data_IF_531040992139
#
_entry.id   IF_531040992139
#
_cell.length_a   1.000
_cell.length_b   1.000
_cell.length_c   1.000
_cell.angle_alpha   90.00
_cell.angle_beta   90.00
_cell.angle_gamma   90.00
#
_symmetry.space_group_name_H-M   'P 1'
#
loop_
_entity.id
_entity.type
_entity.pdbx_description
1 polymer ?
#
# COMPACT_ATOMS: atom_id res chain seq x y z
N UNK A 1 0.00 -1.79 -7.70
CA UNK A 1 0.87 -2.33 -6.82
C UNK A 1 1.96 -1.47 -6.78
N UNK A 2 2.16 -0.89 -5.75
CA UNK A 2 3.43 -0.20 -5.46
C UNK A 2 4.06 -0.87 -4.26
N UNK A 3 4.91 -1.05 -3.74
CA UNK A 3 6.04 -1.88 -2.68
C UNK A 3 7.33 -1.12 -2.56
N UNK A 4 7.37 -0.50 -1.20
CA UNK A 4 8.62 -0.17 -1.32
C UNK A 4 9.03 -0.30 0.13
N UNK A 5 10.41 -1.21 0.18
CA UNK A 5 10.78 -1.45 1.74
C UNK A 5 12.09 -0.98 2.13
N UNK A 6 12.36 -0.12 2.92
CA UNK A 6 13.65 0.04 3.52
C UNK A 6 13.97 0.02 5.13
N UNK A 7 15.40 -0.02 5.28
CA UNK A 7 16.08 -0.47 6.43
C UNK A 7 17.03 0.64 6.97
N UNK A 8 16.75 1.13 8.02
CA UNK A 8 17.48 2.00 8.83
C UNK A 8 18.10 1.72 9.38
N UNK A 9 19.50 2.34 9.04
CA UNK A 9 20.69 1.75 10.12
C UNK A 9 21.13 2.99 10.91
N UNK A 10 22.21 3.06 12.02
CA UNK A 10 22.05 3.56 13.25
C UNK A 10 21.94 5.27 12.70
N UNK A 11 22.64 5.54 11.79
CA UNK A 11 22.49 7.05 11.50
C UNK A 11 20.92 7.33 10.79
N UNK A 12 20.01 6.54 10.82
CA UNK A 12 18.85 7.29 10.41
C UNK A 12 18.79 6.98 8.62
N UNK A 13 20.29 6.42 7.80
CA UNK A 13 20.31 6.08 6.54
C UNK A 13 19.17 5.21 6.24
N UNK A 14 18.23 4.70 5.18
CA UNK A 14 17.24 4.44 4.52
C UNK A 14 18.52 3.48 3.41
N UNK A 15 18.30 2.48 3.48
CA UNK A 15 18.64 1.01 2.33
C UNK A 15 17.43 1.22 1.43
N UNK A 16 16.91 0.58 0.73
CA UNK A 16 15.91 0.58 -0.35
C UNK A 16 16.04 -1.38 -0.45
N UNK A 17 15.09 -2.06 -0.15
CA UNK A 17 15.44 -3.59 -0.30
C UNK A 17 14.39 -4.07 -1.08
N UNK A 18 14.69 -3.78 -2.69
CA UNK A 18 14.51 -4.78 -3.97
C UNK A 18 13.38 -5.99 -4.35
N UNK A 19 14.85 -7.27 -3.34
CA UNK A 19 14.68 -8.47 -3.24
C UNK A 19 13.30 -8.84 -2.53
N UNK A 20 13.30 -7.81 -1.51
CA UNK A 20 12.15 -8.26 -0.30
C UNK A 20 10.60 -7.66 -0.98
N UNK A 21 10.89 -6.56 -1.56
CA UNK A 21 9.61 -5.78 -2.44
C UNK A 21 9.23 -6.81 -3.32
N UNK A 22 9.92 -7.60 -4.09
CA UNK A 22 9.31 -9.01 -5.15
C UNK A 22 8.65 -10.01 -4.40
N UNK A 23 8.73 -10.21 -3.30
CA UNK A 23 8.57 -11.09 -2.19
C UNK A 23 7.06 -10.63 -1.57
N UNK A 24 7.33 -9.58 -1.25
CA UNK A 24 6.20 -8.74 -0.42
C UNK A 24 4.54 -8.51 -1.33
N UNK A 25 5.10 -8.20 -2.43
CA UNK A 25 3.89 -8.44 -3.42
C UNK A 25 3.30 -9.16 -3.77
N UNK A 26 4.23 -10.39 -3.97
CA UNK A 26 3.44 -12.00 -4.01
C UNK A 26 2.41 -11.98 -3.17
N UNK A 27 2.67 -11.96 -1.52
CA UNK A 27 1.89 -12.53 -0.51
C UNK A 27 0.90 -11.34 -0.33
N UNK A 28 0.61 -9.73 -0.88
CA UNK A 28 -0.09 -9.00 -0.74
C UNK A 28 -1.14 -9.10 -1.87
N UNK A 29 -0.61 -9.59 -3.15
CA UNK A 29 -1.84 -10.15 -4.23
C UNK A 29 -2.60 -10.85 -3.84
N UNK A 30 -2.04 -11.61 -3.01
CA UNK A 30 -2.15 -13.40 -3.03
C UNK A 30 -3.73 -12.54 -1.61
N UNK A 31 -3.31 -12.07 -0.30
CA UNK A 31 -3.86 -11.79 0.39
C UNK A 31 -4.65 -10.92 -0.28
N UNK A 32 -4.88 -10.22 -0.60
CA UNK A 32 -5.76 -9.25 -1.13
C UNK A 32 -7.24 -9.78 -1.94
N UNK A 33 -6.74 -10.65 -3.12
CA UNK A 33 -7.61 -11.39 -3.53
C UNK A 33 -8.06 -12.28 -2.76
N UNK A 34 -7.77 -12.91 -2.06
CA UNK A 34 -8.27 -13.94 -0.68
C UNK A 34 -9.50 -12.80 -0.01
N UNK A 35 -9.50 -11.81 0.19
CA UNK A 35 -10.05 -10.81 0.96
C UNK A 35 -11.42 -10.70 0.11
N UNK A 36 -10.81 -10.16 -1.16
CA UNK A 36 -11.90 -9.99 -2.21
C UNK A 36 -13.07 -10.74 -2.59
N UNK A 37 -12.56 -11.99 -3.03
CA UNK A 37 -13.29 -13.31 -3.13
C UNK A 37 -14.20 -13.66 -1.58
N UNK A 38 -13.84 -13.62 -0.77
CA UNK A 38 -14.46 -13.86 0.38
C UNK A 38 -15.71 -12.87 0.38
N UNK A 39 -15.62 -11.56 -0.18
CA UNK A 39 -16.86 -10.45 0.05
C UNK A 39 -17.57 -11.06 -1.14
N UNK A 40 -17.44 -11.82 -2.21
CA UNK A 40 -18.18 -12.48 -3.25
C UNK A 40 -17.46 -11.57 -4.67
N UNK A 41 -16.38 -11.44 -4.56
CA UNK A 41 -16.08 -10.32 -5.78
C UNK A 41 -14.97 -11.17 -6.63
N UNK A 42 -15.25 -11.19 -7.83
CA UNK A 42 -14.60 -12.10 -8.77
C UNK A 42 -13.20 -10.99 -8.93
N UNK A 43 -12.25 -11.78 -8.64
CA UNK A 43 -10.53 -10.95 -8.54
C UNK A 43 -10.01 -11.75 -9.94
N UNK A 44 -9.45 -10.93 -10.50
CA UNK A 44 -8.36 -11.49 -11.80
C UNK A 44 -7.11 -10.77 -11.87
N UNK A 45 -5.96 -11.13 -11.23
CA UNK A 45 -4.71 -10.42 -11.02
C UNK A 45 -4.04 -10.42 -11.99
N UNK A 46 -3.64 -8.61 -12.55
CA UNK A 46 -2.90 -8.38 -13.11
C UNK A 46 -1.59 -8.39 -12.95
N UNK A 47 -0.64 -9.55 -13.77
CA UNK A 47 0.36 -10.17 -13.69
C UNK A 47 1.22 -9.01 -14.78
N UNK A 48 2.72 -8.78 -14.31
CA UNK A 48 3.67 -8.13 -15.08
C UNK A 48 3.78 -8.29 -16.39
N UNK A 49 3.89 -9.80 -16.12
CA UNK A 49 4.10 -10.69 -17.64
C UNK A 49 3.00 -10.05 -18.69
N UNK A 50 1.08 -10.23 -18.19
CA UNK A 50 -0.16 -9.41 -18.69
C UNK A 50 0.40 -8.31 -19.00
N UNK A 51 0.40 -7.34 -18.12
CA UNK A 51 1.03 -6.13 -18.50
C UNK A 51 2.02 -5.86 -19.80
N UNK A 52 3.11 -6.87 -19.62
CA UNK A 52 4.35 -6.30 -20.98
C UNK A 52 3.44 -7.17 -22.54
N UNK A 53 3.10 -8.28 -22.08
CA UNK A 53 2.28 -8.54 -23.15
C UNK A 53 1.54 -8.07 -24.09
N UNK A 54 0.80 -7.16 -23.09
CA UNK A 54 -0.70 -6.25 -24.13
C UNK A 54 -0.39 -4.87 -24.01
N UNK A 55 1.09 -4.94 -24.01
CA UNK A 55 1.82 -3.48 -24.22
C UNK A 55 1.13 -2.36 -23.38
N UNK A 56 0.47 -2.31 -22.26
CA UNK A 56 -0.22 -1.69 -21.04
C UNK A 56 1.09 -0.92 -19.84
N UNK A 57 2.43 -1.11 -19.77
CA UNK A 57 3.15 -0.71 -19.31
C UNK A 57 3.07 1.01 -18.96
N UNK A 58 3.10 1.70 -20.21
CA UNK A 58 2.85 2.93 -19.78
C UNK A 58 1.64 3.39 -19.48
N UNK A 59 0.08 2.92 -19.28
CA UNK A 59 -0.81 3.20 -19.47
C UNK A 59 -1.14 3.02 -17.55
N UNK A 60 -0.65 2.06 -17.34
CA UNK A 60 -0.44 1.60 -15.85
C UNK A 60 0.48 2.56 -14.77
N UNK A 61 1.42 2.95 -15.54
CA UNK A 61 2.16 4.02 -15.31
C UNK A 61 1.87 5.09 -14.49
N UNK A 62 0.78 5.83 -16.25
CA UNK A 62 0.05 6.68 -16.05
C UNK A 62 -0.74 6.58 -14.70
N UNK A 63 -2.01 6.16 -14.94
CA UNK A 63 -2.97 5.36 -13.53
C UNK A 63 -2.08 5.46 -12.22
N UNK A 64 -1.35 5.12 -12.10
CA UNK A 64 -0.67 4.75 -10.79
C UNK A 64 -0.13 6.59 -10.48
N UNK A 65 0.26 7.09 -11.52
CA UNK A 65 1.18 8.02 -10.89
C UNK A 65 -0.36 9.46 -10.72
N UNK A 66 -1.05 9.07 -11.27
CA UNK A 66 -2.64 9.85 -11.33
C UNK A 66 -3.58 9.40 -10.01
N UNK A 67 -3.35 8.16 -9.71
CA UNK A 67 -4.23 7.91 -8.48
C UNK A 67 -3.18 8.40 -7.59
N UNK A 68 -1.73 8.77 -7.02
CA UNK A 68 -1.36 9.23 -6.14
C UNK A 68 -1.57 10.47 -6.22
N UNK A 69 -1.07 10.98 -6.87
CA UNK A 69 -0.99 12.45 -6.98
C UNK A 69 -2.33 13.41 -7.14
N UNK A 70 -3.87 12.12 -6.98
CA UNK A 70 -5.31 12.74 -6.67
C UNK A 70 -5.81 12.13 -5.37
N UNK A 71 -4.96 10.83 -4.72
CA UNK A 71 -4.64 10.46 -3.40
C UNK A 71 -4.05 11.55 -2.44
N UNK A 72 -2.60 12.28 -2.61
CA UNK A 72 -2.35 13.14 -1.87
C UNK A 72 -3.52 14.75 -1.72
N UNK A 73 -3.98 14.70 -3.20
CA UNK A 73 -4.98 15.90 -2.92
C UNK A 73 -6.03 15.23 -1.93
N UNK A 74 -6.62 14.11 -1.92
CA UNK A 74 -7.60 13.99 -0.86
C UNK A 74 -7.10 13.63 0.23
N UNK A 75 -5.96 13.40 0.79
CA UNK A 75 -5.70 13.19 2.46
C UNK A 75 -4.86 14.20 3.12
N UNK A 76 -4.43 15.73 1.70
CA UNK A 76 -3.73 16.79 2.31
C UNK A 76 -4.58 17.35 3.10
N UNK A 77 -4.29 17.20 4.36
CA UNK A 77 -4.83 18.16 5.79
C UNK A 77 -5.41 19.82 5.38
N UNK A 78 -6.33 19.93 4.75
CA UNK A 78 -7.16 20.99 4.02
C UNK A 78 -8.40 20.34 5.31
N UNK A 79 -8.53 21.47 6.31
CA UNK A 79 -9.96 21.89 7.15
C UNK A 79 -10.86 22.43 5.85
N UNK A 80 -11.36 21.39 5.37
CA UNK A 80 -12.45 21.12 4.24
C UNK A 80 -13.96 21.59 5.07
N UNK A 81 -14.24 22.34 5.18
CA UNK A 81 -16.41 22.25 5.36
C UNK A 81 -16.39 20.57 5.54
N UNK A 82 -17.12 20.29 6.23
CA UNK A 82 -18.03 18.82 6.30
C UNK A 82 -18.62 18.75 4.84
N UNK A 83 -19.90 19.54 4.53
CA UNK A 83 -20.19 19.13 3.13
C UNK A 83 -19.78 19.20 2.04
N UNK A 84 -18.50 20.09 1.86
CA UNK A 84 -17.23 19.94 0.00
C UNK A 84 -16.58 18.16 0.69
N UNK A 85 -16.13 18.10 1.81
CA UNK A 85 -15.34 17.08 2.07
C UNK A 85 -16.04 15.98 1.85
N UNK A 86 -17.49 15.71 1.99
CA UNK A 86 -18.81 14.74 1.74
C UNK A 86 -19.14 14.97 0.32
N UNK A 87 -18.99 15.59 -0.33
CA UNK A 87 -19.39 16.21 -2.17
C UNK A 87 -18.12 15.58 -2.59
N UNK A 88 -17.02 15.66 -2.25
CA UNK A 88 -15.35 15.34 -3.21
C UNK A 88 -15.36 13.76 -4.28
N UNK A 89 -15.93 14.18 -5.53
CA UNK A 89 -15.72 13.45 -6.00
C UNK A 89 -14.33 13.75 -6.90
N UNK A 90 -13.22 12.53 -6.61
CA UNK A 90 -12.54 12.60 -7.45
C UNK A 90 -12.17 11.69 -9.41
N UNK A 91 -11.90 12.18 -10.07
CA UNK A 91 -11.95 11.17 -11.43
C UNK A 91 -10.47 11.10 -11.72
N UNK A 92 -9.69 10.17 -11.84
CA UNK A 92 -8.25 9.84 -12.87
C UNK A 92 -8.83 9.76 -14.22
N UNK A 93 -9.66 10.31 -14.98
CA UNK A 93 -10.53 10.47 -16.36
C UNK A 93 -10.11 8.87 -17.15
N UNK A 94 -9.73 9.32 -18.66
CA UNK A 94 -10.08 8.60 -19.24
C UNK A 94 -8.43 7.24 -19.40
N UNK A 95 -7.62 7.38 -18.37
CA UNK A 95 -6.13 6.07 -18.45
C UNK A 95 -7.19 4.88 -17.97
N UNK A 96 -8.41 5.23 -16.84
CA UNK A 96 -9.03 4.12 -16.35
C UNK A 96 -10.11 3.60 -17.12
N UNK A 97 -10.65 3.76 -17.87
CA UNK A 97 -11.85 3.58 -19.00
C UNK A 97 -10.93 2.82 -19.93
N UNK A 98 -9.67 3.57 -20.34
CA UNK A 98 -9.08 2.32 -21.50
C UNK A 98 -8.29 1.49 -20.99
N UNK A 99 -7.77 1.17 -19.77
CA UNK A 99 -7.94 0.56 -19.01
C UNK A 99 -9.19 -1.23 -18.90
N UNK A 100 -9.70 -0.26 -18.37
CA UNK A 100 -11.11 -1.03 -18.15
C UNK A 100 -11.19 -1.91 -19.58
N UNK A 101 -11.65 -1.15 -20.78
CA UNK A 101 -11.83 -1.70 -22.17
C UNK A 101 -10.83 -2.97 -22.41
N UNK A 102 -9.31 -2.48 -22.06
CA UNK A 102 -8.73 -3.50 -22.87
C UNK A 102 -8.34 -5.03 -21.84
N UNK A 103 -8.48 -4.79 -20.24
CA UNK A 103 -8.78 -5.60 -19.36
C UNK A 103 -10.05 -6.16 -19.22
N UNK A 104 -11.09 -5.81 -19.57
CA UNK A 104 -12.41 -6.13 -19.35
C UNK A 104 -12.54 -6.27 -17.60
N UNK A 105 -11.68 -5.42 -17.25
CA UNK A 105 -12.35 -5.35 -15.44
C UNK A 105 -13.30 -4.45 -15.76
N UNK A 106 -14.16 -4.18 -14.76
CA UNK A 106 -15.13 -3.43 -14.26
C UNK A 106 -14.13 -2.05 -13.00
N UNK A 107 -13.79 -2.76 -11.90
CA UNK A 107 -13.04 -2.18 -10.59
C UNK A 107 -11.44 -2.49 -10.81
N UNK A 108 -11.01 -1.28 -10.72
CA UNK A 108 -9.76 -1.24 -10.24
C UNK A 108 -9.05 -1.05 -8.96
N UNK A 109 -8.20 -2.13 -8.47
CA UNK A 109 -7.58 -1.86 -7.28
C UNK A 109 -6.47 -1.83 -6.88
N UNK A 110 -5.79 -0.12 -6.24
CA UNK A 110 -4.57 -0.10 -6.18
C UNK A 110 -3.98 -0.30 -4.67
N UNK A 111 -3.36 -0.89 -4.56
CA UNK A 111 -2.76 -0.80 -3.27
C UNK A 111 -1.37 -0.30 -3.19
N UNK A 112 -0.71 0.50 -2.11
CA UNK A 112 0.39 1.14 -2.01
C UNK A 112 0.50 0.93 -0.26
N UNK A 113 1.95 0.30 -0.35
CA UNK A 113 2.66 -0.26 0.77
C UNK A 113 4.22 0.35 0.89
N UNK A 114 4.42 0.74 2.18
CA UNK A 114 6.10 1.22 2.24
C UNK A 114 5.94 0.70 3.75
N UNK A 115 7.22 0.17 4.02
CA UNK A 115 7.41 -0.01 5.06
C UNK A 115 9.06 0.57 5.42
N UNK A 116 9.33 1.30 6.85
CA UNK A 116 10.54 0.94 7.04
C UNK A 116 11.00 0.29 8.27
N UNK A 117 12.23 0.08 8.53
CA UNK A 117 12.00 -1.38 9.46
C UNK A 117 13.52 -0.71 9.97
N UNK A 118 13.88 -0.69 11.36
CA UNK A 118 15.42 -0.61 11.50
C UNK A 118 16.35 -2.05 11.68
N UNK A 119 17.51 -1.56 11.17
CA UNK A 119 18.02 -2.48 11.40
C UNK A 119 18.88 -3.66 12.69
N UNK A 120 19.33 -4.59 12.52
CA UNK A 120 19.31 -4.83 14.04
C UNK A 120 20.50 -4.61 14.86
N UNK A 121 21.39 -3.58 14.35
CA UNK A 121 22.76 -2.79 14.51
C UNK A 121 22.01 -1.42 15.11
N UNK A 122 20.74 -0.49 14.71
CA UNK A 122 20.19 0.24 14.92
C UNK A 122 19.00 0.26 16.45
N UNK A 123 18.25 -1.34 16.46
CA UNK A 123 17.60 -1.90 17.32
C UNK A 123 18.31 -2.04 18.63
N UNK A 124 19.36 -2.54 18.24
CA UNK A 124 20.63 -2.69 19.54
C UNK A 124 21.47 -1.29 19.85
N UNK A 125 21.75 -0.39 19.24
CA UNK A 125 21.74 0.63 19.67
C UNK A 125 20.72 1.56 20.50
N UNK A 126 19.33 1.76 20.42
CA UNK A 126 18.18 1.95 20.40
C UNK A 126 17.77 1.65 21.93
N UNK A 127 18.43 0.00 22.02
CA UNK A 127 17.94 -0.21 23.50
C UNK A 127 18.91 0.21 24.45
N UNK A 128 20.51 0.09 24.07
CA UNK A 128 22.03 0.09 24.61
C UNK A 128 21.24 1.99 25.48
N UNK A 129 20.38 2.65 24.14
CA UNK A 129 20.05 4.43 24.35
C UNK A 129 18.86 4.54 25.50
N UNK A 130 18.08 3.65 25.57
CA UNK A 130 16.82 3.23 26.42
C UNK A 130 17.18 2.94 27.68
N UNK A 131 18.34 2.24 27.61
CA UNK A 131 18.93 1.76 29.30
C UNK A 131 19.76 2.62 29.63
N UNK A 132 19.90 3.46 28.82
CA UNK A 132 20.66 5.27 29.48
C UNK A 132 20.02 6.00 29.76
N UNK A 133 18.51 5.91 29.64
CA UNK A 133 17.67 6.65 30.34
C UNK A 133 17.06 8.01 28.71
N UNK A 134 17.98 7.70 27.70
CA UNK A 134 17.56 8.25 26.48
C UNK A 134 16.33 8.19 26.31
N UNK A 135 15.39 9.25 24.99
CA UNK A 135 14.98 8.99 24.20
C UNK A 135 14.51 8.34 22.62
N UNK A 136 14.38 6.89 22.31
CA UNK A 136 14.27 6.54 21.31
C UNK A 136 13.75 6.90 20.27
N UNK A 137 13.32 7.17 18.90
CA UNK A 137 12.75 7.01 17.60
C UNK A 137 11.82 5.51 17.71
N UNK A 138 10.94 5.59 18.03
CA UNK A 138 10.25 4.38 16.67
C UNK A 138 10.02 4.68 15.55
N UNK A 139 11.12 4.00 14.30
CA UNK A 139 11.25 4.30 13.33
C UNK A 139 10.52 3.57 12.65
N UNK A 140 10.37 2.42 13.23
CA UNK A 140 9.56 1.26 12.56
C UNK A 140 7.94 2.19 11.85
N UNK A 141 7.66 2.00 10.43
CA UNK A 141 6.54 2.14 10.28
C UNK A 141 6.35 1.39 8.97
N UNK A 142 4.97 1.02 9.31
CA UNK A 142 3.98 0.71 8.13
C UNK A 142 2.85 1.40 7.51
N UNK A 143 2.70 1.87 6.38
CA UNK A 143 1.74 2.76 5.82
C UNK A 143 1.24 1.89 4.83
N UNK A 144 -0.27 1.23 4.64
CA UNK A 144 -0.81 0.63 3.63
C UNK A 144 -2.21 1.54 3.10
N UNK A 145 -1.98 2.18 1.99
CA UNK A 145 -3.16 2.50 1.51
C UNK A 145 -3.87 1.34 0.43
N UNK A 146 -5.42 1.58 0.24
CA UNK A 146 -6.42 0.81 -0.63
C UNK A 146 -7.08 1.71 -1.19
N UNK A 147 -7.19 1.50 -2.87
CA UNK A 147 -7.84 2.81 -4.04
C UNK A 147 -8.67 1.86 -4.31
N UNK A 148 -9.83 1.73 -4.66
CA UNK A 148 -10.78 1.28 -5.48
C UNK A 148 -11.65 2.22 -6.51
N UNK A 149 -11.53 1.91 -7.75
CA UNK A 149 -11.50 3.09 -9.14
C UNK A 149 -12.55 2.30 -9.78
N UNK A 150 -13.25 2.69 -10.14
CA UNK A 150 -14.50 2.15 -11.14
C UNK A 150 -13.97 2.46 -12.72
N UNK A 151 -14.01 1.48 -13.09
CA UNK A 151 -13.02 1.19 -15.20
C UNK A 151 -14.40 2.62 -16.00
N UNK A 152 -15.64 2.38 -15.60
CA UNK A 152 -16.40 3.05 -16.71
C UNK A 152 -16.58 4.55 -16.32
N UNK A 153 -16.32 5.06 -15.31
CA UNK A 153 -16.33 6.46 -14.79
C UNK A 153 -14.97 7.01 -14.84
N UNK A 154 -13.65 6.33 -14.47
CA UNK A 154 -12.88 6.61 -13.88
C UNK A 154 -12.66 7.19 -12.42
N UNK A 155 -13.94 7.33 -11.57
CA UNK A 155 -14.61 7.63 -10.43
C UNK A 155 -13.55 6.76 -9.34
N UNK A 156 -12.89 7.52 -8.21
CA UNK A 156 -12.65 6.60 -6.88
C UNK A 156 -13.72 6.49 -6.28
N UNK A 157 -13.77 5.54 -5.83
CA UNK A 157 -15.48 5.00 -5.63
C UNK A 157 -14.74 4.51 -3.84
N UNK A 158 -13.47 4.50 -3.58
CA UNK A 158 -13.25 4.39 -2.33
C UNK A 158 -11.79 4.69 -1.86
N UNK A 159 -11.54 4.74 -0.68
CA UNK A 159 -10.23 4.61 -0.88
C UNK A 159 -9.43 4.70 0.69
N UNK A 160 -8.67 4.34 1.61
CA UNK A 160 -8.84 3.91 3.12
C UNK A 160 -7.67 3.46 3.02
N UNK A 161 -6.71 4.29 4.54
CA UNK A 161 -5.58 3.58 4.62
C UNK A 161 -4.78 3.86 6.04
N UNK A 162 -4.23 2.88 6.49
CA UNK A 162 -3.83 2.56 8.19
C UNK A 162 -3.51 4.10 8.82
N UNK A 163 -4.11 4.25 9.51
CA UNK A 163 -3.89 5.90 10.29
C UNK A 163 -2.75 6.23 10.76
N UNK A 164 -1.97 5.45 11.37
CA UNK A 164 -0.57 5.22 12.04
C UNK A 164 0.18 4.06 11.35
N UNK A 165 1.57 4.49 11.15
CA UNK A 165 2.90 3.58 10.79
C UNK A 165 2.36 2.26 12.40
N UNK A 166 1.95 1.27 12.00
CA UNK A 166 1.81 0.20 12.79
C UNK A 166 3.45 -0.33 12.97
N UNK A 167 3.97 -0.04 14.26
CA UNK A 167 4.95 -1.24 14.56
C UNK A 167 5.11 -2.98 14.34
N UNK A 168 5.36 -3.52 13.57
CA UNK A 168 5.24 -4.99 13.39
C UNK A 168 6.48 -5.32 14.62
N UNK A 169 5.83 -6.30 15.43
CA UNK A 169 7.27 -6.90 16.11
C UNK A 169 8.28 -7.35 15.70
N UNK A 170 8.66 -7.62 14.01
CA UNK A 170 9.48 -8.44 13.85
C UNK A 170 10.53 -7.58 12.58
N UNK A 171 11.32 -8.76 12.93
CA UNK A 171 12.59 -8.05 11.94
C UNK A 171 12.44 -8.34 10.69
N UNK A 172 12.36 -8.05 9.51
CA UNK A 172 12.93 -8.59 7.94
C UNK A 172 13.75 -9.89 7.89
N UNK A 173 14.57 -9.79 9.06
CA UNK A 173 15.17 -11.31 8.58
C UNK A 173 15.11 -12.75 9.74
N UNK A 174 13.73 -12.40 10.24
CA UNK A 174 13.34 -13.85 10.89
C UNK A 174 12.30 -14.71 9.55
N UNK A 175 12.71 -15.51 9.28
CA UNK A 175 12.03 -16.23 8.26
C UNK A 175 11.01 -17.64 8.75
N UNK A 176 9.44 -15.84 9.31
CA UNK A 176 8.58 -16.53 9.50
C UNK A 176 7.37 -15.44 9.06
N UNK A 177 6.90 -15.96 7.53
CA UNK A 177 5.91 -16.18 6.79
C UNK A 177 4.74 -16.05 7.18
N UNK A 178 4.63 -16.42 8.61
CA UNK A 178 3.35 -16.38 9.38
C UNK A 178 2.70 -15.39 10.27
N UNK A 179 4.71 -14.97 10.54
CA UNK A 179 3.76 -13.60 11.38
C UNK A 179 3.62 -12.29 11.05
N UNK A 180 4.38 -12.60 9.60
CA UNK A 180 4.14 -11.40 8.73
C UNK A 180 2.83 -11.32 7.76
N UNK A 181 2.53 -12.81 6.97
CA UNK A 181 1.09 -13.14 6.79
C UNK A 181 -0.20 -12.82 8.22
N UNK A 182 0.28 -13.10 9.18
CA UNK A 182 -0.83 -12.52 10.47
C UNK A 182 -0.80 -11.02 10.84
N UNK A 183 0.10 -10.43 10.65
CA UNK A 183 -0.08 -9.21 10.23
C UNK A 183 -0.42 -8.62 8.93
N UNK A 184 -0.29 -8.77 8.08
CA UNK A 184 -0.78 -8.52 6.92
C UNK A 184 -2.44 -8.55 7.14
N UNK A 185 -2.72 -9.80 7.17
CA UNK A 185 -4.06 -9.89 7.70
C UNK A 185 -4.69 -9.37 8.32
N UNK A 186 -4.06 -8.57 9.53
CA UNK A 186 -5.11 -7.81 10.25
C UNK A 186 -5.26 -6.38 9.93
N UNK A 187 -3.47 -6.10 9.21
CA UNK A 187 -4.10 -4.75 8.56
C UNK A 187 -4.77 -4.72 6.92
N UNK A 188 -5.08 -6.04 6.62
CA UNK A 188 -6.50 -5.79 5.34
C UNK A 188 -7.10 -5.88 5.98
N UNK A 189 -7.66 -6.61 6.73
CA UNK A 189 -9.04 -6.68 7.60
C UNK A 189 -9.20 -4.81 8.53
N UNK A 190 -8.36 -4.54 8.74
CA UNK A 190 -8.93 -2.69 9.24
C UNK A 190 -8.96 -2.55 7.89
N UNK A 191 -8.16 -2.20 6.92
CA UNK A 191 -8.60 -1.43 6.20
C UNK A 191 -9.80 -1.68 5.00
N UNK A 192 -10.27 -3.02 5.34
CA UNK A 192 -11.81 -3.33 4.83
C UNK A 192 -12.64 -3.84 5.27
N UNK A 193 -12.38 -3.68 6.82
CA UNK A 193 -13.53 -3.56 8.03
C UNK A 193 -14.78 -2.55 7.07
N UNK A 194 -14.61 -1.28 6.95
CA UNK A 194 -15.69 -0.91 6.34
C UNK A 194 -16.66 -1.04 5.22
N UNK A 195 -16.14 -2.06 4.78
CA UNK A 195 -16.42 -2.31 3.21
C UNK A 195 -17.25 -3.52 3.34
#
# INVERSE_FOLDING_TARGET
MQTEVYTLDIGNCKERKYNYEDHLEKLLKQEISLAMQKNGLRVKLLYNKDIRTQKLDDLVSRFRSSYNNTYTALYTPLLWPEGKAFSMTQNIGELVIMLGEKTGADIFVLLHYVQMIKTNGACTCDFLMSALGCSVSNADNIFMSIGIVEAKSGRILWTNATPQAQPFSSSIFSSRDKSEIGNFYSVINMLLSPL
#
